data_IF_059124776036
#
_entry.id   IF_059124776036
#
_cell.length_a   1.000
_cell.length_b   1.000
_cell.length_c   1.000
_cell.angle_alpha   90.00
_cell.angle_beta   90.00
_cell.angle_gamma   90.00
#
_symmetry.space_group_name_H-M   'P 1'
#
loop_
_entity.id
_entity.type
_entity.pdbx_description
1 polymer ?
#
# COMPACT_ATOMS: atom_id res chain seq x y z
N UNK A 1 10.26 17.79 0.31
CA UNK A 1 8.87 16.52 0.51
C UNK A 1 9.35 15.39 -0.13
N UNK A 2 8.87 14.30 0.81
CA UNK A 2 9.26 12.81 1.32
C UNK A 2 9.51 12.04 0.13
N UNK A 3 10.26 11.47 -0.17
CA UNK A 3 10.43 10.24 -1.98
C UNK A 3 9.46 9.32 -1.78
N UNK A 4 9.10 9.09 -0.42
CA UNK A 4 8.37 7.45 -0.31
C UNK A 4 6.64 8.06 -0.67
N UNK A 5 6.26 9.29 -0.48
CA UNK A 5 4.68 9.81 -0.78
C UNK A 5 4.60 9.44 -2.51
N UNK A 6 5.69 9.70 -3.08
CA UNK A 6 5.90 10.12 -4.69
C UNK A 6 5.28 8.40 -5.20
N UNK A 7 5.92 7.39 -4.38
CA UNK A 7 5.82 5.97 -4.35
C UNK A 7 4.36 5.44 -4.09
N UNK A 8 3.08 6.27 -3.43
CA UNK A 8 2.20 6.03 -3.24
C UNK A 8 1.16 5.63 -4.97
N UNK A 9 0.49 5.12 -4.60
CA UNK A 9 -0.26 4.23 -5.65
C UNK A 9 -2.24 4.34 -5.20
N UNK A 10 -2.77 4.36 -5.28
CA UNK A 10 -4.03 4.10 -5.08
C UNK A 10 -4.78 3.45 -5.92
N UNK A 11 -5.50 1.79 -5.30
CA UNK A 11 -6.73 1.51 -5.79
C UNK A 11 -7.99 1.96 -6.39
N UNK A 12 -8.38 2.13 -7.28
CA UNK A 12 -9.42 2.71 -8.32
C UNK A 12 -10.58 2.28 -7.24
N UNK A 13 -11.20 3.44 -6.93
CA UNK A 13 -12.80 3.34 -6.40
C UNK A 13 -13.59 4.71 -6.69
N UNK A 14 -14.70 4.36 -6.37
CA UNK A 14 -15.44 5.54 -6.68
C UNK A 14 -15.25 7.33 -5.80
N UNK A 15 -14.75 6.81 -4.12
CA UNK A 15 -14.25 8.06 -3.43
C UNK A 15 -12.25 8.80 -4.36
N UNK A 16 -11.79 7.33 -4.93
CA UNK A 16 -10.20 8.00 -4.92
C UNK A 16 -10.80 9.06 -6.09
N UNK A 17 -11.59 8.27 -7.53
CA UNK A 17 -11.26 9.06 -8.83
C UNK A 17 -11.70 9.95 -8.70
N UNK A 18 -13.33 10.19 -7.95
CA UNK A 18 -13.97 12.00 -8.13
C UNK A 18 -13.64 12.68 -6.56
N UNK A 19 -12.57 12.37 -6.08
CA UNK A 19 -12.11 13.66 -5.01
C UNK A 19 -11.81 14.55 -5.71
N UNK A 20 -11.10 14.72 -6.73
CA UNK A 20 -9.85 15.16 -7.31
C UNK A 20 -9.15 15.47 -6.48
N UNK A 21 -8.37 15.27 -5.09
CA UNK A 21 -7.15 15.20 -4.55
C UNK A 21 -6.32 14.70 -4.93
N UNK A 22 -6.70 12.92 -5.36
CA UNK A 22 -5.60 12.12 -5.63
C UNK A 22 -5.54 12.11 -7.19
N UNK A 23 -4.21 12.44 -7.85
CA UNK A 23 -3.47 12.40 -8.73
C UNK A 23 -4.27 11.11 -10.00
N UNK A 24 -4.58 11.75 -10.85
CA UNK A 24 -5.34 10.28 -11.56
C UNK A 24 -4.20 9.37 -12.23
N UNK A 25 -2.96 9.97 -12.42
CA UNK A 25 -1.76 8.85 -13.09
C UNK A 25 -1.14 7.93 -11.81
N UNK A 26 -1.62 8.71 -10.73
CA UNK A 26 -1.26 7.45 -9.32
C UNK A 26 -2.70 6.41 -9.18
N UNK A 27 -3.53 6.88 -9.71
CA UNK A 27 -4.68 5.78 -9.46
C UNK A 27 -4.55 4.59 -10.45
N UNK A 28 -4.31 3.12 -9.95
CA UNK A 28 -4.15 1.87 -10.11
C UNK A 28 -5.74 1.32 -10.29
N UNK A 29 -5.58 0.46 -11.25
CA UNK A 29 -6.96 -0.92 -11.72
C UNK A 29 -7.17 -1.56 -10.07
N UNK A 30 -8.53 -1.69 -9.93
CA UNK A 30 -8.76 -2.65 -8.84
C UNK A 30 -8.12 -4.10 -9.19
N UNK A 31 -7.54 -4.67 -8.27
CA UNK A 31 -6.88 -5.79 -8.30
C UNK A 31 -6.83 -6.86 -7.24
N UNK A 32 -6.16 -8.12 -7.21
CA UNK A 32 -5.58 -8.27 -5.78
C UNK A 32 -4.50 -8.09 -5.39
N UNK A 33 -4.44 -8.31 -3.83
CA UNK A 33 -3.24 -7.72 -3.35
C UNK A 33 -1.70 -8.40 -3.62
N UNK A 34 -1.86 -9.80 -4.37
CA UNK A 34 -0.86 -10.47 -5.00
C UNK A 34 -0.63 -9.66 -6.81
N UNK A 35 -1.21 -8.80 -6.68
CA UNK A 35 -0.71 -7.90 -8.21
C UNK A 35 -0.47 -6.67 -7.92
N UNK A 36 -0.42 -6.31 -6.72
CA UNK A 36 0.25 -5.18 -5.98
C UNK A 36 1.56 -4.84 -7.09
N UNK A 37 2.03 -3.35 -7.52
CA UNK A 37 3.36 -3.10 -7.90
C UNK A 37 4.12 -3.28 -6.53
N UNK A 38 5.29 -3.99 -7.03
CA UNK A 38 6.51 -3.91 -6.14
C UNK A 38 7.07 -2.82 -6.38
N UNK A 39 7.68 -2.13 -5.22
CA UNK A 39 8.34 -1.10 -4.88
C UNK A 39 7.32 0.07 -4.76
N UNK A 40 6.25 -0.26 -4.58
CA UNK A 40 5.00 0.73 -4.62
C UNK A 40 4.40 0.94 -3.02
N UNK A 41 3.63 2.09 -2.56
CA UNK A 41 2.61 1.99 -1.59
C UNK A 41 1.34 1.78 -1.99
N UNK A 42 0.55 0.61 -2.08
CA UNK A 42 -0.39 0.48 -2.80
C UNK A 42 -1.63 1.01 -1.59
N UNK A 43 -2.50 2.01 -1.81
CA UNK A 43 -3.71 2.41 -0.77
C UNK A 43 -4.57 1.74 -1.23
N UNK A 44 -5.93 1.04 -0.58
CA UNK A 44 -6.99 0.29 -0.39
C UNK A 44 -7.96 0.84 -0.18
N UNK A 45 -8.99 1.56 -0.59
CA UNK A 45 -9.88 2.17 0.69
C UNK A 45 -10.94 1.07 0.90
N UNK A 46 -11.70 0.88 2.30
CA UNK A 46 -12.71 0.45 2.34
C UNK A 46 -13.67 1.07 3.10
N UNK A 47 -14.87 0.55 2.96
CA UNK A 47 -16.38 1.19 3.28
C UNK A 47 -16.58 2.65 3.15
N UNK A 48 -16.44 2.69 1.18
CA UNK A 48 -16.37 3.81 0.31
C UNK A 48 -17.74 4.53 0.36
N UNK A 49 -18.76 3.92 1.11
CA UNK A 49 -20.21 4.39 0.95
C UNK A 49 -20.82 4.68 2.36
N UNK A 50 -19.54 4.79 3.15
CA UNK A 50 -20.10 5.25 4.61
C UNK A 50 -19.27 6.62 5.20
N UNK A 51 -19.54 7.14 5.84
CA UNK A 51 -19.07 8.18 6.24
C UNK A 51 -17.58 7.85 7.03
N UNK A 52 -17.28 6.56 7.72
CA UNK A 52 -16.16 6.03 8.52
C UNK A 52 -15.67 5.31 7.61
N UNK A 53 -15.15 6.00 6.78
CA UNK A 53 -14.35 5.07 5.80
C UNK A 53 -12.84 4.72 6.45
N UNK A 54 -12.19 3.65 5.92
CA UNK A 54 -11.21 3.06 6.40
C UNK A 54 -9.75 2.43 5.37
N UNK A 55 -8.72 2.36 5.42
CA UNK A 55 -8.25 2.30 4.33
C UNK A 55 -6.34 1.07 5.06
N UNK A 56 -5.89 0.27 4.09
CA UNK A 56 -5.19 -0.33 4.50
C UNK A 56 -3.77 0.06 3.62
N UNK A 57 -2.83 0.48 4.25
CA UNK A 57 -1.40 1.16 2.80
C UNK A 57 -0.42 -0.60 3.01
N UNK A 58 -0.25 -0.90 1.82
CA UNK A 58 0.24 -2.09 1.48
C UNK A 58 2.05 -1.23 0.90
N UNK A 59 2.54 -1.66 2.03
CA UNK A 59 4.36 -1.08 1.78
C UNK A 59 4.83 -2.50 1.41
N UNK A 60 4.90 -2.44 0.08
CA UNK A 60 5.09 -4.01 -1.33
C UNK A 60 6.84 -3.51 -1.64
N UNK A 61 7.72 -4.31 -0.81
CA UNK A 61 9.04 -3.80 -1.45
C UNK A 61 9.26 -4.21 -2.96
N UNK A 62 10.80 -4.09 -3.33
CA UNK A 62 10.80 -3.87 -4.47
C UNK A 62 11.19 -5.70 -4.68
N UNK A 63 11.22 -6.20 -6.09
CA UNK A 63 11.11 -7.24 -6.48
C UNK A 63 12.42 -7.75 -6.70
N UNK A 64 12.29 -9.03 -5.59
CA UNK A 64 13.67 -10.37 -5.57
C UNK A 64 13.55 -11.54 -6.14
N UNK A 65 14.64 -11.93 -6.70
CA UNK A 65 14.13 -13.26 -7.24
C UNK A 65 14.45 -14.16 -6.02
N UNK A 66 13.86 -15.22 -5.59
CA UNK A 66 13.85 -16.31 -5.17
C UNK A 66 14.03 -17.57 -5.43
N UNK A 67 15.87 -18.26 -5.27
CA UNK A 67 16.18 -19.77 -6.06
C UNK A 67 15.46 -20.34 -4.68
N UNK A 68 14.05 -21.48 -5.25
CA UNK A 68 14.07 -22.50 -4.40
C UNK A 68 14.05 -23.84 -4.69
N UNK A 69 14.88 -25.12 -3.92
CA UNK A 69 14.92 -26.39 -4.96
C UNK A 69 13.68 -27.12 -4.12
N UNK A 70 13.20 -27.98 -5.18
CA UNK A 70 12.06 -29.16 -4.61
C UNK A 70 12.77 -30.41 -5.51
N UNK A 71 12.40 -31.03 -5.15
CA UNK A 71 12.61 -32.76 -5.80
C UNK A 71 14.17 -32.78 -6.83
N UNK A 72 15.04 -31.79 -6.44
CA UNK A 72 16.22 -32.05 -7.43
C UNK A 72 16.20 -30.65 -8.21
N UNK A 73 15.10 -30.51 -8.36
CA UNK A 73 15.03 -28.82 -9.42
C UNK A 73 15.15 -27.41 -8.71
N UNK A 74 15.56 -26.48 -9.46
CA UNK A 74 15.80 -25.15 -8.95
C UNK A 74 14.60 -24.31 -9.42
N UNK A 75 13.85 -23.91 -9.19
CA UNK A 75 12.73 -22.86 -9.72
C UNK A 75 12.87 -21.41 -9.11
N UNK A 76 12.97 -20.60 -10.00
CA UNK A 76 13.30 -18.79 -9.60
C UNK A 76 11.74 -18.34 -9.34
N UNK A 77 11.28 -17.68 -8.57
CA UNK A 77 10.07 -16.87 -7.99
C UNK A 77 10.63 -15.43 -7.51
N UNK A 78 9.59 -14.54 -8.65
CA UNK A 78 10.13 -13.15 -8.35
C UNK A 78 8.71 -12.70 -6.87
N UNK A 79 9.15 -12.40 -6.02
CA UNK A 79 8.49 -11.89 -4.87
C UNK A 79 8.65 -10.43 -4.27
N UNK A 80 7.73 -9.46 -4.04
CA UNK A 80 8.57 -8.39 -3.34
C UNK A 80 9.23 -8.72 -2.31
N UNK A 81 10.29 -8.08 -1.57
CA UNK A 81 11.55 -8.79 -0.31
C UNK A 81 10.65 -8.38 0.89
N UNK A 82 9.82 -7.65 0.81
CA UNK A 82 8.77 -7.40 2.01
C UNK A 82 7.34 -7.22 2.01
N UNK A 83 6.38 -7.55 2.56
CA UNK A 83 5.34 -6.94 2.64
C UNK A 83 4.68 -6.57 4.30
N UNK A 84 4.49 -5.58 4.31
CA UNK A 84 3.92 -4.61 5.41
C UNK A 84 2.41 -4.24 5.21
N UNK A 85 1.22 -4.83 5.59
CA UNK A 85 0.43 -4.01 5.53
C UNK A 85 -0.29 -2.89 6.93
N UNK A 86 -0.45 -1.89 6.92
CA UNK A 86 -0.90 -1.19 7.63
C UNK A 86 -2.09 -0.64 7.71
N UNK A 87 -3.64 -1.41 8.61
CA UNK A 87 -4.78 -0.64 8.78
C UNK A 87 -5.27 0.33 9.88
N UNK A 88 -5.61 1.43 9.07
CA UNK A 88 -6.13 2.93 10.26
C UNK A 88 -7.63 3.26 9.16
N UNK A 89 -8.48 3.91 10.40
CA UNK A 89 -9.39 4.46 10.03
C UNK A 89 -9.19 5.53 10.44
N UNK A 90 -10.71 6.71 9.51
CA UNK A 90 -10.70 7.90 9.01
C UNK A 90 -11.08 8.84 10.52
N UNK A 91 -11.74 7.91 11.67
CA UNK A 91 -12.11 8.15 13.07
C UNK A 91 -11.78 7.61 14.25
N UNK A 92 -10.66 6.39 14.06
CA UNK A 92 -9.74 6.45 15.05
C UNK A 92 -8.53 6.07 15.29
N UNK A 93 -7.82 6.55 16.14
CA UNK A 93 -6.28 7.05 16.52
C UNK A 93 -5.78 5.44 16.78
N UNK A 94 -6.08 4.16 15.75
CA UNK A 94 -5.68 2.77 16.04
C UNK A 94 -5.32 2.62 14.49
N UNK A 95 -3.70 1.78 14.80
CA UNK A 95 -3.03 1.25 13.66
C UNK A 95 -2.79 0.01 13.90
N UNK A 96 -3.23 -1.11 12.77
CA UNK A 96 -2.73 -2.29 13.14
C UNK A 96 -2.17 -3.18 12.04
N UNK A 97 -0.90 -3.70 12.29
CA UNK A 97 0.42 -3.87 11.86
C UNK A 97 0.43 -5.52 11.45
N UNK A 98 0.18 -5.56 10.28
CA UNK A 98 0.35 -7.14 9.80
C UNK A 98 1.59 -6.84 8.84
N UNK A 99 2.52 -8.17 8.96
CA UNK A 99 3.86 -8.63 8.08
C UNK A 99 5.34 -7.97 8.59
N UNK A 100 5.93 -7.76 7.62
CA UNK A 100 7.34 -7.01 8.14
C UNK A 100 7.60 -5.72 7.01
N UNK A 101 8.11 -5.00 7.50
CA UNK A 101 9.10 -3.72 6.84
C UNK A 101 9.71 -4.56 5.81
N UNK A 102 9.70 -3.81 4.77
CA UNK A 102 10.71 -4.40 3.71
C UNK A 102 11.95 -3.16 3.64
N UNK A 103 13.71 -4.03 3.63
CA UNK A 103 14.33 -2.85 3.59
C UNK A 103 14.52 -1.49 2.72
N UNK A 104 13.55 -1.64 1.66
CA UNK A 104 12.99 -0.64 1.00
C UNK A 104 12.65 0.85 1.66
N UNK A 105 12.02 0.50 2.93
CA UNK A 105 11.23 1.50 3.52
C UNK A 105 11.44 1.54 4.98
N UNK A 106 12.04 2.42 5.46
CA UNK A 106 12.37 2.77 6.95
C UNK A 106 11.01 3.00 7.57
N UNK A 107 10.83 3.02 8.95
CA UNK A 107 9.90 3.04 10.12
C UNK A 107 9.44 4.73 10.07
N UNK A 108 10.43 5.64 9.21
CA UNK A 108 9.67 6.91 9.21
C UNK A 108 9.25 7.16 7.84
N UNK A 109 9.40 6.17 6.70
CA UNK A 109 8.69 6.45 5.79
C UNK A 109 6.90 5.69 6.09
N UNK A 110 7.09 4.65 6.73
CA UNK A 110 5.78 4.31 6.71
C UNK A 110 5.03 5.18 7.75
N UNK A 111 5.54 5.64 8.76
CA UNK A 111 5.03 7.17 9.51
C UNK A 111 4.46 7.90 8.69
N UNK A 112 5.04 8.74 7.88
CA UNK A 112 5.13 9.49 6.56
C UNK A 112 4.05 9.38 5.79
N UNK A 113 3.79 7.88 5.25
CA UNK A 113 2.89 7.55 4.65
C UNK A 113 1.58 7.46 4.92
N UNK A 114 1.39 6.73 6.50
CA UNK A 114 0.46 7.07 7.32
C UNK A 114 -0.30 8.15 7.61
N UNK A 115 0.35 9.07 7.68
CA UNK A 115 0.29 10.32 8.29
C UNK A 115 -0.67 11.33 7.09
N UNK A 116 0.33 11.25 6.00
CA UNK A 116 -0.13 11.44 4.74
C UNK A 116 -1.50 10.73 4.35
N UNK A 117 -1.69 9.60 4.30
CA UNK A 117 -2.93 8.64 3.93
C UNK A 117 -4.58 9.70 4.98
N UNK A 118 -4.04 9.63 6.04
CA UNK A 118 -4.78 9.76 7.26
C UNK A 118 -5.29 11.48 7.19
N UNK A 119 -4.53 12.16 6.50
CA UNK A 119 -5.03 13.72 6.07
C UNK A 119 -5.75 13.32 5.28
N UNK A 120 -5.32 12.78 4.21
CA UNK A 120 -6.20 12.63 3.04
C UNK A 120 -7.77 11.71 3.06
N UNK A 121 -7.73 10.72 4.29
CA UNK A 121 -8.85 10.24 4.43
C UNK A 121 -10.04 11.18 4.88
N UNK A 122 -9.49 11.94 5.66
CA UNK A 122 -10.20 12.92 6.44
C UNK A 122 -10.84 13.92 5.98
N UNK A 123 -9.86 14.12 4.47
CA UNK A 123 -10.83 15.03 3.35
C UNK A 123 -11.63 14.55 1.81
N UNK A 124 -11.84 13.07 2.06
CA UNK A 124 -12.42 11.86 1.40
C UNK A 124 -14.07 12.22 2.14
#
# INVERSE_FOLDING_TARGET
MNQVIDNIVWENNSRVKNSGLINSTKIIQKTSTEKFPAGKVTIRLYNTSKENLSATAYFYGKLKTYTSTWGGSSYNNDYPDGKLMVNFHKDKDEYIFNGGVSESYSLQDVTDVISYCKELLNKL
#
